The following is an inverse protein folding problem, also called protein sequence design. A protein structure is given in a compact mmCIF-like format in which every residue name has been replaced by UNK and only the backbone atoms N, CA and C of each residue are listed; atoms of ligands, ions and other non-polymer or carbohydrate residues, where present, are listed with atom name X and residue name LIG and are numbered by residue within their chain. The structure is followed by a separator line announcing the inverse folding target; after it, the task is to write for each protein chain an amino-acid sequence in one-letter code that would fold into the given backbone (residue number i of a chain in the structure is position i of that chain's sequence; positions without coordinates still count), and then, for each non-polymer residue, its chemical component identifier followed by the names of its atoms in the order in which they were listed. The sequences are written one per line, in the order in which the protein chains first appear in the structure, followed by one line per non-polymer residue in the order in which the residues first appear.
data_IF_252442213130
#
_entry.id   IF_252442213130
#
_cell.length_a   1.000
_cell.length_b   1.000
_cell.length_c   1.000
_cell.angle_alpha   90.00
_cell.angle_beta   90.00
_cell.angle_gamma   90.00
#
_symmetry.space_group_name_H-M   'P 1'
#
loop_
_entity.id
_entity.type
_entity.pdbx_description
1 polymer ?
#
# COMPACT_ATOMS: atom_id res chain seq x y z
N UNK A 1 -8.72 23.15 21.54
CA UNK A 1 -8.25 22.75 20.96
C UNK A 1 -8.58 22.68 21.24
N UNK A 2 -8.63 22.51 21.41
CA UNK A 2 -8.31 21.85 21.56
C UNK A 2 -8.29 21.87 21.21
N UNK A 3 -8.80 21.97 21.08
CA UNK A 3 -8.22 21.15 20.77
C UNK A 3 -8.21 20.62 21.15
N UNK A 4 -8.85 20.35 20.52
CA UNK A 4 -8.42 19.32 20.75
C UNK A 4 -8.55 19.01 20.39
N UNK A 5 -8.59 19.37 20.28
CA UNK A 5 -8.40 18.83 20.23
C UNK A 5 -8.33 18.45 20.13
N UNK A 6 -8.10 19.13 19.93
CA UNK A 6 -7.99 18.45 19.34
C UNK A 6 -8.03 18.41 18.97
N UNK A 7 -7.71 17.85 18.90
CA UNK A 7 -7.65 17.41 18.52
C UNK A 7 -7.48 17.04 18.03
N UNK A 8 -7.48 17.49 18.08
CA UNK A 8 -7.19 16.87 17.58
C UNK A 8 -7.08 16.90 17.46
N UNK A 9 -7.15 17.14 17.40
CA UNK A 9 -7.10 16.93 16.90
C UNK A 9 -6.51 16.31 16.95
N UNK A 10 -6.55 16.77 16.53
CA UNK A 10 -6.64 16.47 16.09
C UNK A 10 -6.58 16.32 15.32
N UNK A 11 -6.78 16.95 15.92
CA UNK A 11 -6.58 16.52 15.45
C UNK A 11 -6.22 16.55 15.23
N UNK A 12 -6.54 16.50 14.62
CA UNK A 12 -5.88 16.11 14.31
C UNK A 12 -6.39 16.42 14.14
N UNK A 13 -6.55 16.62 13.53
CA UNK A 13 -6.41 16.65 13.16
C UNK A 13 -6.37 16.60 12.58
N UNK A 14 -7.11 16.79 12.39
CA UNK A 14 -6.78 16.51 12.02
C UNK A 14 -6.51 17.05 11.17
N UNK A 15 -6.77 17.51 10.63
CA UNK A 15 -6.45 16.89 10.02
C UNK A 15 -6.08 16.98 8.92
N UNK A 16 -6.35 18.06 8.53
CA UNK A 16 -5.65 17.99 7.93
C UNK A 16 -5.72 18.47 7.77
N UNK A 17 -4.98 18.54 6.72
CA UNK A 17 -4.53 18.05 6.55
C UNK A 17 -4.39 17.91 5.53
N UNK A 18 -3.57 18.28 5.14
CA UNK A 18 -3.44 17.60 3.57
C UNK A 18 -2.92 16.99 3.21
N UNK A 19 -3.09 16.18 3.25
CA UNK A 19 -2.35 15.30 2.85
C UNK A 19 -2.76 14.98 1.27
N UNK A 20 -2.06 15.02 1.11
CA UNK A 20 -2.67 14.56 0.00
C UNK A 20 -2.38 13.07 -0.04
N UNK A 21 -3.28 12.57 -0.05
CA UNK A 21 -2.92 11.30 -0.29
C UNK A 21 -4.29 10.28 0.20
N UNK A 22 -4.25 10.14 1.37
CA UNK A 22 -5.13 9.23 1.48
C UNK A 22 -5.70 9.71 2.66
N UNK A 23 -6.56 9.35 2.67
CA UNK A 23 -7.87 9.41 3.77
C UNK A 23 -8.28 8.02 4.54
N UNK A 24 -7.84 7.97 4.88
CA UNK A 24 -8.43 6.30 6.05
C UNK A 24 -7.83 5.57 5.17
N UNK A 25 -8.11 4.02 5.68
CA UNK A 25 -7.09 2.72 5.57
C UNK A 25 -7.43 2.45 3.98
N UNK A 26 -6.28 1.90 3.18
CA UNK A 26 -6.09 1.18 2.23
C UNK A 26 -6.29 -0.46 2.67
N UNK A 27 -6.96 -1.23 1.64
CA UNK A 27 -6.86 -2.66 1.93
C UNK A 27 -5.73 -2.73 1.57
N UNK A 28 -5.03 -3.88 2.54
CA UNK A 28 -3.62 -4.37 2.12
C UNK A 28 -3.70 -6.07 1.68
N UNK A 29 -3.34 -6.71 0.88
CA UNK A 29 -3.44 -8.09 0.93
C UNK A 29 -1.81 -8.47 0.45
N UNK A 30 -1.15 -9.94 0.34
CA UNK A 30 -0.03 -10.44 0.57
C UNK A 30 0.03 -11.33 -0.80
N UNK A 31 0.44 -11.81 -1.79
CA UNK A 31 1.39 -12.50 -1.90
C UNK A 31 2.71 -13.39 -2.13
N UNK A 32 2.40 -14.40 -3.31
CA UNK A 32 3.94 -15.04 -3.23
C UNK A 32 4.29 -15.21 -4.92
N UNK A 33 5.19 -15.95 -5.08
CA UNK A 33 5.88 -16.14 -6.58
C UNK A 33 4.35 -17.04 -7.18
N UNK A 34 4.02 -16.56 -8.26
CA UNK A 34 3.12 -17.08 -9.11
C UNK A 34 3.57 -18.11 -10.69
N UNK A 35 4.95 -18.00 -10.69
CA UNK A 35 5.58 -18.32 -11.35
C UNK A 35 5.68 -17.26 -12.80
N UNK A 36 5.62 -16.68 -12.70
CA UNK A 36 5.82 -15.38 -13.77
C UNK A 36 6.65 -14.19 -13.40
N UNK A 37 6.79 -13.00 -14.27
CA UNK A 37 7.11 -12.18 -14.36
C UNK A 37 6.24 -11.18 -13.57
N UNK A 38 6.91 -9.98 -13.24
CA UNK A 38 5.59 -8.92 -12.51
C UNK A 38 5.03 -8.00 -14.03
N UNK A 39 4.48 -7.22 -13.96
CA UNK A 39 3.79 -6.55 -15.26
C UNK A 39 4.76 -5.58 -15.75
N UNK A 40 5.97 -5.24 -15.11
CA UNK A 40 6.97 -3.82 -15.24
C UNK A 40 8.20 -5.09 -15.84
N UNK A 41 8.44 -6.40 -15.85
CA UNK A 41 9.08 -7.51 -16.58
C UNK A 41 9.95 -8.16 -15.60
N UNK A 42 10.50 -7.73 -14.18
CA UNK A 42 11.21 -7.82 -13.56
C UNK A 42 10.39 -9.56 -12.51
N UNK A 43 11.24 -10.21 -12.41
CA UNK A 43 10.61 -11.58 -11.14
C UNK A 43 10.62 -10.22 -9.99
N UNK A 44 9.37 -11.21 -9.72
CA UNK A 44 8.89 -10.66 -8.21
C UNK A 44 10.44 -10.65 -7.05
N UNK A 45 10.04 -9.73 -6.33
CA UNK A 45 11.27 -9.53 -5.32
C UNK A 45 10.47 -8.83 -4.03
N UNK A 46 10.89 -8.78 -3.29
CA UNK A 46 10.50 -8.24 -1.72
C UNK A 46 10.52 -6.88 -1.64
N UNK A 47 9.71 -5.78 -1.37
CA UNK A 47 9.37 -4.11 -2.08
C UNK A 47 8.69 -4.32 -2.86
N UNK A 48 8.36 -5.03 -3.24
CA UNK A 48 7.60 -4.92 -4.87
C UNK A 48 5.92 -4.91 -4.29
N UNK A 49 4.93 -3.81 -4.85
CA UNK A 49 3.76 -4.72 -4.24
C UNK A 49 3.04 -4.29 -6.01
N UNK A 50 1.83 -4.83 -6.37
CA UNK A 50 0.71 -4.99 -6.97
C UNK A 50 -0.25 -3.85 -6.98
N UNK A 51 -0.55 -2.80 -8.24
CA UNK A 51 -1.99 -2.15 -8.01
C UNK A 51 -2.69 -1.52 -9.18
N UNK A 52 -3.37 -1.25 -9.29
CA UNK A 52 -4.40 -1.12 -10.51
C UNK A 52 -4.27 0.71 -10.37
N UNK A 53 -4.18 1.23 -9.24
CA UNK A 53 -4.26 2.72 -8.55
C UNK A 53 -3.36 3.72 -9.12
N UNK A 54 -1.85 3.03 -9.24
CA UNK A 54 -0.76 3.91 -9.33
C UNK A 54 0.16 3.67 -10.62
N UNK A 55 0.65 4.31 -10.65
CA UNK A 55 1.42 3.82 -12.34
C UNK A 55 2.97 2.65 -11.93
N UNK A 56 2.93 2.28 -12.78
CA UNK A 56 4.14 1.18 -12.49
C UNK A 56 5.29 2.44 -12.08
N UNK A 57 6.46 2.15 -11.51
CA UNK A 57 7.50 3.15 -10.53
C UNK A 57 6.99 3.82 -9.49
N UNK A 58 5.61 4.15 -9.06
CA UNK A 58 5.43 4.66 -8.12
C UNK A 58 5.93 4.77 -6.80
N UNK A 59 6.40 5.31 -5.83
CA UNK A 59 7.39 4.65 -4.67
C UNK A 59 5.93 5.03 -3.92
N UNK A 60 5.57 4.04 -3.02
CA UNK A 60 4.54 4.19 -1.41
C UNK A 60 4.98 3.73 -0.47
N UNK A 61 4.56 4.44 0.65
CA UNK A 61 5.02 4.26 2.11
C UNK A 61 3.64 3.63 2.44
N UNK A 62 4.30 2.61 3.10
CA UNK A 62 3.04 1.28 3.73
C UNK A 62 3.81 0.94 4.89
N UNK A 63 2.72 1.88 5.74
CA UNK A 63 3.26 1.11 7.23
C UNK A 63 4.16 1.86 7.50
N UNK A 64 4.92 2.85 7.29
CA UNK A 64 6.81 2.80 7.47
C UNK A 64 7.43 2.58 6.32
N UNK A 65 7.29 1.43 5.83
CA UNK A 65 8.00 1.18 4.67
C UNK A 65 8.08 1.51 3.21
N UNK A 66 9.10 2.04 2.53
CA UNK A 66 8.64 1.84 1.23
C UNK A 66 8.83 0.98 0.00
N UNK A 67 7.60 0.85 -0.81
CA UNK A 67 7.52 -0.12 -1.95
C UNK A 67 7.68 0.20 -3.14
N UNK A 68 7.65 -0.40 -4.06
CA UNK A 68 7.37 0.03 -5.51
C UNK A 68 6.51 -0.63 -6.08
N UNK A 69 5.33 0.32 -6.74
CA UNK A 69 4.46 -0.44 -7.66
C UNK A 69 5.00 -1.24 -8.93
N UNK A 70 5.20 -2.43 -9.12
CA UNK A 70 6.16 -2.89 -10.29
C UNK A 70 5.20 -4.09 -10.64
N UNK A 71 3.92 -4.31 -9.93
CA UNK A 71 2.69 -5.50 -10.86
C UNK A 71 1.31 -5.10 -10.83
N UNK A 72 0.75 -5.87 -11.49
CA UNK A 72 -1.22 -4.81 -11.49
C UNK A 72 -1.08 -6.16 -10.90
N UNK A 73 -2.66 -6.15 -11.09
CA UNK A 73 -3.90 -6.60 -10.05
C UNK A 73 -4.67 -7.22 -11.51
N UNK A 74 -5.63 -8.20 -10.84
CA UNK A 74 -7.03 -8.24 -12.16
C UNK A 74 -7.51 -7.35 -12.25
N UNK A 75 -7.95 -7.10 -13.82
CA UNK A 75 -8.69 -6.12 -14.55
C UNK A 75 -9.59 -5.65 -13.49
N UNK A 76 -9.93 -4.15 -13.18
CA UNK A 76 -10.88 -3.80 -12.25
C UNK A 76 -10.75 -3.98 -10.97
N UNK A 77 -9.93 -4.27 -10.31
CA UNK A 77 -9.38 -4.49 -8.72
C UNK A 77 -8.82 -3.23 -8.40
N UNK A 78 -9.78 -2.02 -7.76
CA UNK A 78 -9.71 -0.82 -7.25
C UNK A 78 -8.95 -1.20 -5.60
N UNK A 79 -8.26 0.02 -4.79
CA UNK A 79 -8.42 0.19 -3.43
C UNK A 79 -7.36 -0.65 -2.86
N UNK A 80 -6.97 -1.53 -3.17
CA UNK A 80 -5.76 -2.69 -2.94
C UNK A 80 -4.69 -2.62 -3.66
N UNK A 81 -3.98 -2.67 -2.47
CA UNK A 81 -2.15 -3.02 -2.60
C UNK A 81 -2.07 -4.68 -2.51
N UNK A 82 -1.52 -5.37 -3.41
CA UNK A 82 -1.05 -6.33 -3.03
C UNK A 82 0.86 -6.75 -2.75
N UNK A 83 1.27 -7.05 -1.87
CA UNK A 83 2.26 -6.78 -1.02
C UNK A 83 3.17 -8.15 -1.29
N UNK A 84 3.74 -7.98 -2.26
CA UNK A 84 4.94 -9.60 -2.73
C UNK A 84 5.55 -9.87 -1.20
N UNK A 85 5.84 -11.05 -0.51
CA UNK A 85 6.10 -12.03 -0.18
C UNK A 85 6.72 -13.14 0.03
N UNK A 86 8.29 -12.96 -0.26
CA UNK A 86 9.41 -14.48 -0.29
C UNK A 86 8.96 -15.39 0.16
N UNK A 87 8.09 -15.37 0.77
CA UNK A 87 7.44 -16.94 1.77
C UNK A 87 5.77 -16.82 2.20
N UNK A 88 5.47 -18.15 1.08
CA UNK A 88 4.15 -18.51 1.43
C UNK A 88 3.37 -18.58 2.56
N UNK A 89 4.02 -18.99 3.75
CA UNK A 89 3.44 -18.60 4.71
C UNK A 89 3.03 -17.39 5.95
N UNK A 90 4.33 -16.72 5.46
CA UNK A 90 4.59 -14.83 5.62
C UNK A 90 3.15 -14.23 4.65
N UNK A 91 3.16 -14.49 3.85
CA UNK A 91 1.66 -13.96 3.24
C UNK A 91 0.44 -14.35 3.57
N UNK A 92 0.30 -15.81 3.62
CA UNK A 92 -1.14 -16.69 4.47
C UNK A 92 -1.09 -15.65 5.85
N UNK A 93 -0.14 -15.66 6.12
CA UNK A 93 -0.50 -14.81 7.99
C UNK A 93 -0.69 -13.54 8.07
N UNK A 94 -0.09 -12.82 7.00
CA UNK A 94 -0.15 -11.53 6.57
C UNK A 94 -1.95 -11.42 6.17
N UNK A 95 -2.45 -12.03 5.73
CA UNK A 95 -3.67 -12.49 4.93
C UNK A 95 -3.96 -11.01 4.88
N UNK A 96 -5.12 -10.11 5.08
CA UNK A 96 -6.00 -9.14 4.86
C UNK A 96 -5.33 -8.50 5.69
N UNK A 97 -5.36 -6.62 5.29
CA UNK A 97 -5.30 -5.77 6.55
C UNK A 97 -5.47 -4.43 5.77
N UNK A 98 -5.31 -3.64 6.56
CA UNK A 98 -6.05 -1.76 6.35
C UNK A 98 -4.72 -1.21 7.14
N UNK A 99 -4.35 -0.66 6.08
CA UNK A 99 -3.08 0.47 6.40
C UNK A 99 -3.01 1.43 5.67
N UNK A 100 -2.16 2.23 5.89
CA UNK A 100 -2.11 3.97 5.83
C UNK A 100 -1.02 3.88 4.64
N UNK A 101 -1.66 4.33 3.22
CA UNK A 101 -0.62 4.35 2.00
C UNK A 101 -0.25 5.65 1.78
N UNK A 102 0.87 6.07 1.65
CA UNK A 102 1.26 7.86 1.45
C UNK A 102 1.96 7.56 0.34
N UNK A 103 1.92 8.05 -1.45
CA UNK A 103 2.42 8.35 -2.07
C UNK A 103 4.23 9.10 -1.85
N UNK A 104 5.49 8.66 -2.01
CA UNK A 104 6.41 9.10 -1.82
C UNK A 104 7.09 9.99 -3.11
N UNK A 105 6.98 8.71 -4.22
CA UNK A 105 7.63 9.58 -5.42
C UNK A 105 7.35 9.05 -6.59
#
# INVERSE_FOLDING_TARGET
MSLKKIILMFVFVIGLFTISGQAGATELTAYTHTGSPMANGEWPYEGAVASNDYALGTVLNINGYNYVVADRMAPGIHGVIDIFMNDYDRAIQFGRQYGEVYVVA
#
